data_IF_598885551425
#
_entry.id   IF_598885551425
#
_cell.length_a   1.000
_cell.length_b   1.000
_cell.length_c   1.000
_cell.angle_alpha   90.00
_cell.angle_beta   90.00
_cell.angle_gamma   90.00
#
_symmetry.space_group_name_H-M   'P 1'
#
loop_
_entity.id
_entity.type
_entity.pdbx_description
1 polymer ?
#
# COMPACT_ATOMS: atom_id res chain seq x y z
N UNK A 1 -0.10 -16.00 0.07
CA UNK A 1 0.02 -14.58 -0.21
C UNK A 1 -1.81 -14.31 0.60
N UNK A 2 -2.11 -15.13 1.09
CA UNK A 2 -3.82 -14.22 1.36
C UNK A 2 -3.60 -13.92 2.90
N UNK A 3 -2.68 -14.05 3.58
CA UNK A 3 -2.70 -13.71 5.12
C UNK A 3 -1.59 -12.25 5.23
N UNK A 4 -1.31 -11.74 4.04
CA UNK A 4 -0.43 -10.97 3.56
C UNK A 4 -1.65 -9.50 3.21
N UNK A 5 -2.78 -9.79 2.81
CA UNK A 5 -3.59 -9.23 2.23
C UNK A 5 -4.05 -8.93 3.66
N UNK A 6 -4.70 -9.59 4.70
CA UNK A 6 -5.58 -9.12 5.76
C UNK A 6 -5.17 -8.46 6.76
N UNK A 7 -3.57 -8.63 7.03
CA UNK A 7 -2.70 -7.41 7.64
C UNK A 7 -2.63 -6.20 7.06
N UNK A 8 -2.26 -6.04 5.60
CA UNK A 8 -2.64 -4.88 5.06
C UNK A 8 -3.95 -4.09 5.01
N UNK A 9 -5.51 -4.79 5.03
CA UNK A 9 -6.07 -4.59 5.34
C UNK A 9 -6.25 -3.95 6.86
N UNK A 10 -5.75 -4.22 7.52
CA UNK A 10 -5.99 -4.08 9.23
C UNK A 10 -5.06 -2.94 9.51
N UNK A 11 -3.85 -2.70 8.78
CA UNK A 11 -2.89 -1.79 8.82
C UNK A 11 -3.38 -0.71 7.97
N UNK A 12 -4.42 -0.84 6.70
CA UNK A 12 -5.24 0.81 5.75
C UNK A 12 -5.86 1.34 7.06
N UNK A 13 -6.82 0.16 7.81
CA UNK A 13 -7.40 0.47 8.61
C UNK A 13 -7.20 1.57 10.18
N UNK A 14 -5.83 2.03 10.36
CA UNK A 14 -5.55 2.89 10.85
C UNK A 14 -5.41 4.54 10.82
N UNK A 15 -6.08 5.79 10.87
CA UNK A 15 -5.41 6.87 10.59
C UNK A 15 -4.09 7.34 10.63
N UNK A 16 -3.01 6.77 11.68
CA UNK A 16 -2.13 7.34 11.06
C UNK A 16 -1.27 6.13 10.25
N UNK A 17 -1.49 5.72 9.34
CA UNK A 17 -1.01 4.64 8.12
C UNK A 17 -0.62 5.44 7.74
N UNK A 18 0.61 5.97 7.30
CA UNK A 18 1.90 6.59 6.53
C UNK A 18 1.76 5.76 5.14
N UNK A 19 0.72 5.81 4.36
CA UNK A 19 0.39 5.38 3.02
C UNK A 19 1.38 5.53 1.34
N UNK A 20 2.18 7.03 1.88
CA UNK A 20 3.18 7.65 0.69
C UNK A 20 4.53 7.46 1.50
N UNK A 21 5.06 7.20 2.61
CA UNK A 21 6.25 6.91 3.17
C UNK A 21 7.24 6.17 2.35
N UNK A 22 8.21 7.05 2.04
CA UNK A 22 9.32 6.23 1.11
C UNK A 22 10.03 5.27 1.87
N UNK A 23 10.88 4.38 1.25
CA UNK A 23 11.28 3.42 2.08
C UNK A 23 13.01 4.07 1.72
N UNK A 24 14.15 3.48 2.11
CA UNK A 24 15.58 3.88 2.01
C UNK A 24 15.49 3.57 0.48
N UNK A 25 14.75 2.87 -0.22
CA UNK A 25 15.19 2.95 -1.87
C UNK A 25 14.18 4.08 -2.53
N UNK A 26 13.53 4.73 -1.71
CA UNK A 26 12.71 5.97 -2.61
C UNK A 26 11.63 5.86 -2.71
N UNK A 27 11.06 4.47 -2.69
CA UNK A 27 9.93 3.78 -2.82
C UNK A 27 8.83 3.53 -2.34
N UNK A 28 7.63 3.82 -2.62
CA UNK A 28 6.20 3.91 -1.70
C UNK A 28 5.89 2.58 -1.69
N UNK A 29 5.16 1.85 -0.60
CA UNK A 29 4.19 0.99 -0.47
C UNK A 29 3.18 0.42 -1.84
N UNK A 30 3.03 1.42 -2.31
CA UNK A 30 2.18 1.00 -3.85
C UNK A 30 3.41 0.89 -4.93
N UNK A 31 4.35 1.81 -5.30
CA UNK A 31 5.39 1.30 -5.93
C UNK A 31 5.72 -0.19 -6.34
N UNK A 32 6.27 -0.75 -4.82
CA UNK A 32 6.79 -2.01 -4.34
C UNK A 32 5.54 -3.17 -5.07
N UNK A 33 4.19 -2.55 -4.27
CA UNK A 33 3.13 -3.11 -4.57
C UNK A 33 3.43 -3.77 -6.05
N UNK A 34 3.44 -2.71 -7.57
CA UNK A 34 3.00 -2.46 -8.79
C UNK A 34 4.52 -3.36 -8.76
N UNK A 35 5.64 -2.80 -8.63
CA UNK A 35 7.32 -3.33 -9.13
C UNK A 35 7.21 -4.75 -9.12
N UNK A 36 6.76 -5.69 -7.69
CA UNK A 36 6.53 -6.90 -7.15
C UNK A 36 5.55 -7.46 -8.09
N UNK A 37 4.29 -7.01 -8.72
CA UNK A 37 3.19 -7.35 -9.56
C UNK A 37 2.14 -8.04 -7.87
N UNK A 38 2.39 -7.22 -7.08
CA UNK A 38 1.23 -7.76 -5.77
C UNK A 38 -0.02 -6.45 -6.34
N UNK A 39 -0.77 -6.94 -7.37
CA UNK A 39 -2.34 -6.26 -8.07
C UNK A 39 -3.28 -6.27 -6.79
N UNK A 40 -3.03 -7.38 -6.05
CA UNK A 40 -4.40 -6.87 -4.94
C UNK A 40 -4.21 -6.39 -3.67
N UNK A 41 -2.61 -5.75 -3.46
CA UNK A 41 -2.23 -4.78 -2.43
C UNK A 41 -2.02 -3.32 -3.19
N UNK A 42 -1.76 -3.58 -4.34
CA UNK A 42 -1.34 -2.46 -5.27
C UNK A 42 -3.03 -1.88 -5.75
N UNK A 43 -4.32 -2.64 -5.47
CA UNK A 43 -5.50 -2.18 -5.44
C UNK A 43 -5.80 -1.37 -3.99
N UNK A 44 -5.63 -2.22 -3.02
CA UNK A 44 -5.74 -1.71 -1.61
C UNK A 44 -5.15 -0.97 -1.38
N UNK A 45 -4.56 -0.44 -1.48
CA UNK A 45 -3.20 1.28 -1.41
C UNK A 45 -3.92 2.74 -2.27
N UNK A 46 -4.26 2.12 -2.99
CA UNK A 46 -4.61 2.66 -4.85
C UNK A 46 -6.59 3.48 -3.86
N UNK A 47 -7.26 2.68 -3.12
CA UNK A 47 -8.38 3.05 -2.68
C UNK A 47 -7.63 3.86 -1.23
N UNK A 48 -7.23 3.82 -0.22
CA UNK A 48 -6.24 4.73 0.69
C UNK A 48 -6.08 5.94 0.15
N UNK A 49 -4.83 5.85 -0.84
CA UNK A 49 -4.19 7.38 -1.10
C UNK A 49 -5.88 8.09 -2.12
N UNK A 50 -5.50 9.17 -1.38
CA UNK A 50 -6.52 9.93 -2.24
C UNK A 50 -6.02 10.66 -3.79
N UNK A 51 -6.86 10.17 -4.55
CA UNK A 51 -6.19 10.47 -5.79
C UNK A 51 -6.19 12.16 -6.16
N UNK A 52 -4.49 12.46 -5.57
CA UNK A 52 -4.46 13.34 -6.04
C UNK A 52 -4.62 14.16 -7.64
N UNK A 53 -5.20 14.20 -8.22
CA UNK A 53 -5.54 15.21 -8.95
C UNK A 53 -4.18 16.25 -9.53
#
# INVERSE_FOLDING_TARGET
MNNHIKVVKLLLGKEETKVNDKNNQGLTPLQVAKYKGHTAIAELLTKKIPLKD
#
